data_IF_755173645332
#
_entry.id   IF_755173645332
#
_cell.length_a   1.000
_cell.length_b   1.000
_cell.length_c   1.000
_cell.angle_alpha   90.00
_cell.angle_beta   90.00
_cell.angle_gamma   90.00
#
_symmetry.space_group_name_H-M   'P 1'
#
loop_
_entity.id
_entity.type
_entity.pdbx_description
1 polymer ?
#
# COMPACT_ATOMS: atom_id res chain seq x y z
N UNK A 1 -14.59 30.27 25.84
CA UNK A 1 -14.73 29.23 24.68
C UNK A 1 -14.26 27.94 25.67
N UNK A 2 -15.24 27.27 26.13
CA UNK A 2 -15.01 26.09 26.91
C UNK A 2 -13.60 25.00 26.20
N UNK A 3 -12.38 24.05 26.94
CA UNK A 3 -12.02 23.78 26.21
C UNK A 3 -12.72 21.96 26.34
N UNK A 4 -12.60 21.63 24.53
CA UNK A 4 -13.26 20.23 24.91
C UNK A 4 -12.50 19.34 25.85
N UNK A 5 -13.52 18.27 26.95
CA UNK A 5 -12.89 17.72 27.75
C UNK A 5 -11.73 16.26 26.61
N UNK A 6 -10.88 16.10 27.47
CA UNK A 6 -10.40 14.81 26.62
C UNK A 6 -11.20 13.98 26.95
N UNK A 7 -12.03 13.50 26.01
CA UNK A 7 -12.51 12.19 26.25
C UNK A 7 -11.42 10.68 26.60
N UNK A 8 -11.90 10.09 27.68
CA UNK A 8 -11.31 9.20 28.55
C UNK A 8 -12.12 8.07 28.50
N UNK A 9 -11.56 6.72 27.98
CA UNK A 9 -10.09 6.80 27.13
C UNK A 9 -10.07 7.01 26.15
N UNK A 10 -9.29 7.32 25.34
CA UNK A 10 -8.76 7.88 23.79
C UNK A 10 -9.43 7.29 23.12
N UNK A 11 -10.59 7.31 22.33
CA UNK A 11 -11.43 6.56 21.25
C UNK A 11 -10.19 5.99 19.95
N UNK A 12 -9.96 4.62 20.14
CA UNK A 12 -9.40 4.29 19.50
C UNK A 12 -10.21 4.44 17.52
N UNK A 13 -9.20 5.35 17.65
CA UNK A 13 -9.54 5.80 16.43
C UNK A 13 -9.22 4.75 15.28
N UNK A 14 -9.56 3.86 14.48
CA UNK A 14 -9.43 3.31 13.86
C UNK A 14 -9.48 3.75 12.67
N UNK A 15 -8.29 4.17 12.04
CA UNK A 15 -8.32 4.78 10.45
C UNK A 15 -8.61 3.78 9.53
N UNK A 16 -8.95 2.36 9.94
CA UNK A 16 -9.42 1.24 8.75
C UNK A 16 -10.96 1.33 8.97
N UNK A 17 -11.93 2.10 9.77
CA UNK A 17 -13.36 2.57 9.80
C UNK A 17 -13.38 3.20 8.83
N UNK A 18 -14.29 2.44 8.17
CA UNK A 18 -15.48 3.44 6.94
C UNK A 18 -15.32 5.44 6.94
N UNK A 19 -15.01 5.65 7.98
CA UNK A 19 -15.35 7.18 7.96
C UNK A 19 -14.33 7.70 8.10
N UNK A 20 -13.11 7.17 7.85
CA UNK A 20 -11.58 7.83 7.55
C UNK A 20 -11.37 7.55 5.99
N UNK A 21 -12.04 7.04 5.40
CA UNK A 21 -12.25 6.50 3.49
C UNK A 21 -11.75 7.81 3.11
N UNK A 22 -12.47 8.92 3.53
CA UNK A 22 -12.33 10.39 2.95
C UNK A 22 -11.01 10.59 2.67
N UNK A 23 -10.13 10.27 3.59
CA UNK A 23 -8.88 11.24 3.44
C UNK A 23 -7.72 10.61 2.83
N UNK A 24 -7.97 9.69 1.81
CA UNK A 24 -7.60 8.58 1.53
C UNK A 24 -7.98 8.92 -0.02
N UNK A 25 -6.64 9.46 -1.20
CA UNK A 25 -7.59 9.65 -2.46
C UNK A 25 -6.03 8.42 -3.38
N UNK A 26 -5.40 8.07 -2.50
CA UNK A 26 -5.24 7.06 -3.58
C UNK A 26 -5.10 5.43 -2.69
N UNK A 27 -5.01 4.30 -3.38
CA UNK A 27 -4.98 3.27 -2.45
C UNK A 27 -4.04 2.79 -3.72
N UNK A 28 -2.85 1.89 -3.03
CA UNK A 28 -2.37 0.86 -3.25
C UNK A 28 -2.70 -0.27 -3.89
N UNK A 29 -3.39 -1.04 -4.68
CA UNK A 29 -4.80 -1.76 -4.77
C UNK A 29 -4.25 -3.03 -4.26
N UNK A 30 -5.23 -3.55 -3.31
CA UNK A 30 -5.03 -4.44 -2.38
C UNK A 30 -5.56 -4.63 -1.16
N UNK A 31 -6.62 -3.45 -1.01
CA UNK A 31 -6.89 -2.74 0.33
C UNK A 31 -8.23 -2.10 0.32
N UNK A 32 -9.22 -2.64 0.24
CA UNK A 32 -10.52 -2.35 -0.01
C UNK A 32 -10.72 -1.18 1.13
N UNK A 33 -11.79 -0.15 0.30
CA UNK A 33 -12.58 0.98 0.86
C UNK A 33 -13.87 0.45 1.34
N UNK A 34 -14.76 0.39 1.99
CA UNK A 34 -14.27 -0.37 3.51
C UNK A 34 -13.88 -1.89 3.44
N UNK A 35 -13.02 -2.40 3.59
CA UNK A 35 -12.66 -3.74 3.68
C UNK A 35 -11.93 -4.09 4.57
N UNK A 36 -11.81 -5.55 5.18
CA UNK A 36 -11.03 -6.10 6.02
C UNK A 36 -9.53 -6.62 5.76
N UNK A 37 -8.60 -5.59 6.55
CA UNK A 37 -6.96 -5.98 5.83
C UNK A 37 -6.40 -7.63 6.41
N UNK A 38 -7.01 -8.00 7.11
CA UNK A 38 -6.83 -9.77 7.29
C UNK A 38 -7.49 -10.51 6.34
N UNK A 39 -8.10 -10.44 5.50
CA UNK A 39 -8.53 -11.42 4.06
C UNK A 39 -7.93 -10.65 2.59
N UNK A 40 -6.77 -9.64 3.40
CA UNK A 40 -6.35 -8.94 1.63
C UNK A 40 -4.88 -8.84 1.60
N UNK A 41 -4.47 -9.20 2.68
CA UNK A 41 -2.67 -9.49 2.64
C UNK A 41 -2.05 -10.69 1.38
N UNK A 42 -3.08 -11.31 1.07
CA UNK A 42 -2.17 -12.53 0.26
C UNK A 42 -2.47 -12.25 -1.70
N UNK A 43 -3.79 -12.09 -2.11
CA UNK A 43 -4.34 -11.68 -3.06
C UNK A 43 -4.15 -10.48 -4.09
N UNK A 44 -3.16 -9.49 -3.88
CA UNK A 44 -2.91 -8.19 -4.44
C UNK A 44 -1.56 -7.73 -4.04
N UNK A 45 -0.63 -8.09 -2.99
CA UNK A 45 1.07 -8.30 -3.12
C UNK A 45 1.43 -9.31 -4.10
N UNK A 46 2.57 -8.82 -5.07
CA UNK A 46 3.35 -9.21 -6.04
C UNK A 46 4.58 -9.51 -5.30
N UNK A 47 4.71 -10.82 -4.60
CA UNK A 47 5.95 -11.27 -4.30
C UNK A 47 7.28 -11.58 -5.29
N UNK A 48 8.05 -10.52 -5.47
CA UNK A 48 9.08 -10.65 -6.60
C UNK A 48 9.80 -11.57 -6.50
N UNK A 49 10.38 -11.72 -4.76
CA UNK A 49 11.44 -13.28 -5.39
C UNK A 49 10.94 -14.52 -5.69
N UNK A 50 9.54 -14.39 -5.13
CA UNK A 50 8.60 -15.98 -5.47
C UNK A 50 7.97 -15.39 -6.97
N UNK A 51 8.23 -14.46 -7.62
CA UNK A 51 7.78 -15.01 -8.87
C UNK A 51 9.05 -15.50 -9.90
N UNK A 52 9.64 -14.40 -9.63
CA UNK A 52 11.60 -14.52 -9.82
C UNK A 52 12.35 -16.33 -9.84
N UNK A 53 11.49 -16.75 -8.95
CA UNK A 53 12.28 -18.49 -8.53
C UNK A 53 11.55 -18.99 -10.05
N UNK A 54 10.01 -18.72 -9.84
CA UNK A 54 9.12 -19.34 -11.31
C UNK A 54 9.13 -18.88 -12.71
N UNK A 55 10.33 -17.91 -13.11
CA UNK A 55 11.17 -17.19 -13.93
C UNK A 55 9.91 -16.35 -14.25
N UNK A 56 9.15 -15.94 -13.53
CA UNK A 56 7.78 -14.55 -14.02
C UNK A 56 8.44 -13.29 -13.16
N UNK A 57 8.76 -12.22 -14.82
CA UNK A 57 9.26 -11.38 -14.71
C UNK A 57 8.55 -9.78 -14.07
N UNK A 58 7.01 -10.29 -14.54
CA UNK A 58 6.49 -9.29 -14.21
C UNK A 58 6.22 -8.10 -12.67
N UNK A 59 6.28 -6.74 -13.11
CA UNK A 59 6.64 -6.03 -12.21
C UNK A 59 5.59 -5.48 -11.03
N UNK A 60 4.23 -6.15 -11.25
CA UNK A 60 3.30 -6.84 -10.28
C UNK A 60 2.15 -8.05 -10.77
N UNK A 61 1.31 -8.11 -10.54
CA UNK A 61 0.56 -9.87 -10.41
C UNK A 61 0.03 -9.17 -11.93
N UNK A 62 0.13 -9.87 -13.15
CA UNK A 62 -0.44 -9.99 -14.14
C UNK A 62 -1.78 -9.30 -14.72
N UNK A 63 -2.83 -9.88 -13.72
CA UNK A 63 -4.30 -9.47 -13.33
C UNK A 63 -4.83 -8.16 -12.95
N UNK A 64 -3.16 -7.45 -12.43
CA UNK A 64 -3.44 -6.30 -12.38
C UNK A 64 -3.38 -5.10 -13.40
N UNK A 65 -3.40 -5.64 -14.35
CA UNK A 65 -2.95 -4.48 -15.76
C UNK A 65 -4.39 -3.98 -16.89
N UNK A 66 -5.24 -4.53 -16.78
CA UNK A 66 -6.10 -3.79 -16.93
C UNK A 66 -7.02 -2.71 -16.36
N UNK A 67 -7.07 -1.55 -16.62
CA UNK A 67 -8.20 -0.25 -16.35
C UNK A 67 -9.61 -0.95 -15.61
N UNK A 68 -9.92 -1.77 -15.51
CA UNK A 68 -10.40 -2.76 -14.70
C UNK A 68 -10.10 -3.48 -13.91
N UNK A 69 -9.55 -3.54 -12.45
CA UNK A 69 -9.03 -4.79 -12.05
C UNK A 69 -9.69 -5.86 -11.27
N UNK A 70 -10.07 -7.06 -11.87
CA UNK A 70 -11.03 -7.92 -10.76
C UNK A 70 -10.39 -8.74 -10.45
N UNK A 71 -10.72 -9.00 -8.93
CA UNK A 71 -10.46 -10.23 -7.91
C UNK A 71 -10.38 -11.07 -8.64
N UNK A 72 -9.52 -11.86 -9.34
CA UNK A 72 -9.66 -13.19 -9.76
C UNK A 72 -8.67 -14.07 -8.93
N UNK A 73 -9.23 -15.13 -7.96
CA UNK A 73 -8.69 -16.12 -7.00
C UNK A 73 -8.21 -16.99 -8.25
N UNK A 74 -6.50 -16.84 -7.60
CA UNK A 74 -5.96 -17.48 -8.74
C UNK A 74 -4.73 -18.17 -7.24
N UNK A 75 -5.00 -18.41 -6.16
CA UNK A 75 -4.39 -18.83 -4.77
C UNK A 75 -4.95 -19.99 -4.17
N UNK A 76 -4.84 -20.98 -4.21
CA UNK A 76 -5.09 -22.28 -3.82
C UNK A 76 -5.78 -21.75 -2.31
N UNK A 77 -7.25 -21.84 -1.96
CA UNK A 77 -7.59 -21.31 -0.62
C UNK A 77 -6.82 -22.42 0.55
N UNK A 78 -6.55 -21.86 1.37
CA UNK A 78 -6.02 -22.72 2.46
C UNK A 78 -7.24 -22.92 3.56
N UNK A 79 -7.60 -24.45 4.01
CA UNK A 79 -9.01 -24.73 4.74
C UNK A 79 -8.90 -23.76 5.51
N UNK A 80 -10.31 -22.65 5.83
CA UNK A 80 -10.74 -21.85 6.60
C UNK A 80 -10.16 -20.20 6.32
N UNK A 81 -9.58 -20.10 4.90
CA UNK A 81 -9.21 -18.64 4.17
C UNK A 81 -10.77 -18.30 3.86
N UNK A 82 -11.18 -17.57 4.18
CA UNK A 82 -12.65 -16.80 3.40
C UNK A 82 -12.40 -16.35 2.09
N UNK A 83 -13.11 -16.43 0.91
CA UNK A 83 -12.88 -15.43 -0.47
C UNK A 83 -12.95 -14.25 0.05
N UNK A 84 -12.21 -13.44 -0.48
CA UNK A 84 -12.48 -11.66 -0.39
C UNK A 84 -13.58 -11.53 -1.02
N UNK A 85 -14.71 -10.96 -0.51
CA UNK A 85 -15.98 -10.47 -0.66
C UNK A 85 -17.06 -9.80 -1.58
N UNK A 86 -15.47 -9.07 -2.40
CA UNK A 86 -16.23 -8.05 -3.64
C UNK A 86 -15.83 -8.08 -5.01
N UNK A 87 -17.15 -8.02 -5.37
CA UNK A 87 -16.61 -8.17 -6.69
C UNK A 87 -17.09 -6.85 -7.72
N UNK A 88 -16.86 -6.33 -7.02
CA UNK A 88 -16.29 -4.70 -7.97
C UNK A 88 -14.71 -4.62 -8.55
N UNK A 89 -14.78 -4.09 -9.32
CA UNK A 89 -13.16 -3.67 -10.08
C UNK A 89 -12.88 -2.71 -9.12
N UNK A 90 -11.31 -2.77 -8.57
CA UNK A 90 -11.15 -2.43 -7.73
C UNK A 90 -10.75 -0.57 -8.53
N UNK A 91 -11.19 0.63 -7.60
CA UNK A 91 -11.30 2.04 -8.14
C UNK A 91 -9.86 2.50 -8.20
N UNK A 92 -10.35 3.31 -9.97
CA UNK A 92 -9.29 3.98 -10.35
C UNK A 92 -9.06 5.35 -9.75
N UNK A 93 -7.90 6.10 -8.87
CA UNK A 93 -8.16 7.10 -8.66
C UNK A 93 -7.91 8.37 -9.53
N UNK A 94 -8.22 9.94 -9.11
CA UNK A 94 -8.20 10.81 -9.57
C UNK A 94 -7.39 11.64 -8.89
N UNK A 95 -6.59 12.11 -10.19
CA UNK A 95 -5.29 13.54 -9.84
C UNK A 95 -5.81 14.47 -10.74
N UNK A 96 -4.66 16.02 -9.97
CA UNK A 96 -4.69 17.15 -10.82
C UNK A 96 -2.99 16.52 -11.57
N UNK A 97 -2.26 17.11 -12.49
CA UNK A 97 -0.89 17.16 -12.26
C UNK A 97 0.10 18.13 -11.80
N UNK A 98 1.13 17.76 -10.94
CA UNK A 98 1.29 18.76 -9.73
C UNK A 98 0.46 18.34 -8.43
N UNK A 99 -0.44 17.97 -8.81
CA UNK A 99 -0.92 17.72 -6.93
C UNK A 99 -0.59 16.13 -6.31
N UNK A 100 -0.97 15.92 -5.17
CA UNK A 100 -0.84 15.33 -4.71
C UNK A 100 -2.00 13.98 -4.56
N UNK A 101 -2.04 12.39 -4.25
CA UNK A 101 -2.42 11.51 -3.74
C UNK A 101 -2.04 10.98 -2.17
N UNK A 102 -2.36 11.06 -1.45
CA UNK A 102 -2.20 9.96 -0.17
C UNK A 102 -2.63 8.37 -0.47
N UNK A 103 -1.35 7.47 -0.63
CA UNK A 103 -1.37 6.22 -0.66
C UNK A 103 -1.28 4.99 0.71
N UNK A 104 -2.17 4.55 1.06
CA UNK A 104 -1.99 3.80 2.32
C UNK A 104 -1.81 2.63 2.28
N UNK A 105 -0.63 1.64 2.89
CA UNK A 105 -0.30 0.54 3.49
C UNK A 105 -0.33 0.02 4.43
N UNK A 106 0.14 -1.62 4.26
CA UNK A 106 -0.24 -2.13 5.88
C UNK A 106 1.39 -1.87 6.15
N UNK A 107 1.24 -1.55 7.78
CA UNK A 107 2.71 -1.94 8.23
C UNK A 107 2.70 -3.47 9.43
N UNK A 108 1.46 -4.34 9.60
CA UNK A 108 1.48 -5.21 10.37
C UNK A 108 2.80 -5.63 10.95
N UNK A 109 3.24 -4.25 11.51
CA UNK A 109 4.25 -4.62 12.63
C UNK A 109 5.63 -4.19 11.98
N UNK A 110 5.85 -4.17 10.85
CA UNK A 110 6.92 -3.53 10.61
C UNK A 110 7.20 -1.89 10.21
N UNK A 111 6.90 -1.49 10.89
CA UNK A 111 6.79 0.19 10.79
C UNK A 111 7.47 0.32 12.09
N UNK A 112 7.72 -0.32 13.44
CA UNK A 112 8.41 -0.57 14.72
C UNK A 112 8.25 -1.82 15.26
N UNK A 113 7.69 -2.75 15.05
CA UNK A 113 7.76 -3.93 15.58
C UNK A 113 8.76 -5.09 14.85
N UNK A 114 8.66 -6.15 15.47
CA UNK A 114 9.76 -6.78 15.25
C UNK A 114 9.92 -7.17 13.58
N UNK A 115 9.40 -7.23 12.80
CA UNK A 115 9.66 -7.21 11.42
C UNK A 115 9.84 -6.44 10.75
N UNK A 116 10.27 -5.37 11.15
CA UNK A 116 11.40 -4.64 10.18
C UNK A 116 11.90 -3.21 11.08
N UNK A 117 11.37 -3.12 11.65
CA UNK A 117 11.92 -1.67 13.08
C UNK A 117 12.49 -2.11 13.44
N UNK A 118 12.58 -3.35 14.83
CA UNK A 118 13.24 -3.76 15.94
C UNK A 118 14.28 -4.70 15.63
N UNK A 119 14.04 -5.78 15.03
CA UNK A 119 14.88 -7.00 14.77
C UNK A 119 15.72 -7.00 13.65
N UNK A 120 15.20 -5.83 12.79
CA UNK A 120 15.57 -5.86 11.11
C UNK A 120 16.44 -4.31 11.24
N UNK A 121 16.34 -3.27 12.53
CA UNK A 121 16.42 -2.62 12.60
C UNK A 121 16.13 -1.74 11.10
N UNK A 122 15.74 -1.58 10.32
CA UNK A 122 15.65 -0.92 9.03
C UNK A 122 13.80 -1.02 8.30
N UNK A 123 12.88 -0.81 8.18
CA UNK A 123 11.95 -0.99 7.94
C UNK A 123 12.08 -1.08 6.51
N UNK A 124 12.70 -0.55 5.60
CA UNK A 124 12.88 -0.63 4.02
C UNK A 124 12.35 0.85 3.73
N UNK A 125 12.37 0.63 2.23
CA UNK A 125 11.68 2.19 1.76
C UNK A 125 10.55 1.53 0.77
N UNK A 126 9.86 2.40 0.66
CA UNK A 126 8.23 2.27 -0.64
C UNK A 126 8.82 3.19 -1.65
N UNK A 127 8.43 2.70 -3.11
CA UNK A 127 8.79 3.78 -4.60
C UNK A 127 8.19 3.40 -5.02
N UNK A 128 7.80 4.67 -5.87
CA UNK A 128 6.75 4.79 -7.17
C UNK A 128 6.80 4.93 -8.35
N UNK A 129 6.75 3.78 -9.34
CA UNK A 129 7.44 3.73 -10.16
C UNK A 129 6.42 4.26 -11.30
N UNK A 130 6.84 4.78 -12.68
CA UNK A 130 5.78 5.75 -13.69
C UNK A 130 6.39 5.38 -15.22
N UNK A 131 5.53 4.84 -16.30
CA UNK A 131 6.61 4.60 -17.41
C UNK A 131 6.45 5.94 -18.22
N UNK A 132 6.58 7.28 -18.21
CA UNK A 132 6.80 8.59 -18.10
C UNK A 132 5.69 9.11 -18.78
N UNK A 133 4.19 8.29 -19.58
CA UNK A 133 3.69 8.78 -20.41
C UNK A 133 2.10 8.20 -20.13
N UNK A 134 0.88 8.54 -20.29
CA UNK A 134 -0.18 7.85 -20.59
C UNK A 134 -0.85 6.35 -21.28
N UNK A 135 -1.63 5.79 -20.49
CA UNK A 135 -1.55 4.19 -21.07
C UNK A 135 -0.34 3.88 -21.56
N UNK A 136 0.84 4.05 -21.23
CA UNK A 136 1.74 3.43 -20.70
C UNK A 136 2.24 2.51 -19.56
N UNK A 137 2.81 1.28 -19.52
CA UNK A 137 2.80 0.63 -18.29
C UNK A 137 4.05 -0.11 -18.27
N UNK A 138 4.77 -0.21 -17.19
CA UNK A 138 5.62 -0.83 -16.51
C UNK A 138 5.24 -2.07 -16.73
N UNK A 139 6.41 -3.66 -17.50
CA UNK A 139 5.37 -4.83 -17.56
C UNK A 139 6.52 -5.47 -16.56
N UNK A 140 7.65 -5.18 -16.87
CA UNK A 140 9.00 -6.11 -15.96
C UNK A 140 9.59 -5.22 -14.69
N UNK A 141 10.09 -6.21 -13.99
CA UNK A 141 10.96 -5.72 -12.94
C UNK A 141 12.32 -5.15 -13.39
N UNK A 142 12.68 -5.54 -14.35
CA UNK A 142 14.16 -4.65 -15.10
C UNK A 142 13.71 -3.38 -15.35
N UNK A 143 12.28 -2.66 -15.72
CA UNK A 143 11.88 -1.10 -15.85
C UNK A 143 11.54 -0.65 -14.51
N UNK A 144 11.84 -1.40 -13.45
CA UNK A 144 12.02 -0.73 -11.76
C UNK A 144 13.33 0.21 -11.64
N UNK A 145 13.78 0.90 -12.94
CA UNK A 145 14.96 1.78 -12.32
C UNK A 145 14.67 3.09 -12.15
N UNK A 146 15.89 3.86 -11.75
CA UNK A 146 16.01 5.26 -11.10
C UNK A 146 14.93 6.21 -12.38
N UNK A 147 15.31 6.02 -14.06
CA UNK A 147 14.80 6.72 -15.07
C UNK A 147 13.13 6.56 -14.57
N UNK A 148 12.49 5.69 -14.08
CA UNK A 148 11.00 5.49 -14.03
C UNK A 148 10.67 6.13 -12.80
N UNK A 149 11.38 6.12 -11.95
CA UNK A 149 11.67 5.92 -10.13
C UNK A 149 10.35 7.68 -10.29
N UNK A 150 9.73 7.86 -9.66
CA UNK A 150 8.57 9.04 -9.29
C UNK A 150 9.02 9.44 -7.84
N UNK A 151 9.08 8.57 -6.71
CA UNK A 151 9.20 9.10 -5.58
C UNK A 151 9.53 7.99 -4.65
N UNK A 152 10.65 8.14 -3.75
CA UNK A 152 10.94 7.33 -2.98
C UNK A 152 10.78 7.64 -1.71
N UNK A 153 10.24 6.92 -0.60
CA UNK A 153 10.38 7.47 1.04
C UNK A 153 10.65 6.37 1.79
N UNK A 154 10.91 6.71 2.85
CA UNK A 154 10.98 5.30 4.03
C UNK A 154 9.47 4.82 4.33
N UNK A 155 9.45 3.17 4.08
CA UNK A 155 8.45 2.71 4.82
C UNK A 155 7.78 3.29 5.66
N UNK A 156 8.33 3.37 6.94
CA UNK A 156 7.86 3.83 8.20
C UNK A 156 7.50 5.88 8.83
N UNK A 157 8.44 6.21 7.03
CA UNK A 157 8.15 7.81 7.06
C UNK A 157 6.69 8.72 7.84
N UNK A 158 5.75 8.25 7.04
CA UNK A 158 3.95 9.12 7.26
C UNK A 158 3.58 7.87 8.11
N UNK A 159 4.14 7.02 9.05
CA UNK A 159 2.96 5.81 9.59
C UNK A 159 2.81 6.44 11.06
N UNK A 160 1.36 6.21 11.58
CA UNK A 160 0.80 5.96 12.99
C UNK A 160 0.84 4.50 13.40
N UNK A 161 1.24 4.47 14.38
CA UNK A 161 1.66 3.44 15.79
C UNK A 161 1.47 3.45 16.63
N UNK A 162 0.20 2.71 17.19
CA UNK A 162 -0.61 2.52 18.53
C UNK A 162 0.16 1.30 19.18
N UNK A 163 0.47 1.51 20.61
CA UNK A 163 0.10 2.77 21.95
C UNK A 163 1.75 3.42 21.39
N UNK A 164 1.49 4.69 21.86
CA UNK A 164 2.66 5.89 21.67
C UNK A 164 4.26 5.42 22.13
N UNK A 165 3.78 4.15 23.32
CA UNK A 165 4.97 3.16 24.03
C UNK A 165 5.76 2.84 22.75
N UNK A 166 7.42 3.75 22.80
CA UNK A 166 7.58 2.32 21.54
C UNK A 166 8.29 1.40 22.67
N UNK A 167 8.31 1.06 23.67
CA UNK A 167 8.96 -0.40 24.17
C UNK A 167 7.87 -1.32 23.85
N UNK A 168 6.72 -0.86 23.28
CA UNK A 168 5.78 -1.98 22.68
C UNK A 168 5.85 -2.48 20.82
N UNK A 169 6.66 -3.24 20.53
CA UNK A 169 7.47 -3.78 19.60
C UNK A 169 6.63 -4.99 19.05
N UNK A 170 6.15 -5.70 19.78
CA UNK A 170 5.41 -6.84 19.29
C UNK A 170 3.86 -6.98 18.51
N UNK A 171 3.51 -7.20 17.25
CA UNK A 171 2.55 -6.82 16.88
C UNK A 171 1.19 -8.05 17.78
N UNK A 172 0.15 -7.94 17.80
CA UNK A 172 -1.02 -8.45 18.08
C UNK A 172 -2.19 -8.48 18.19
N UNK A 173 -3.16 -9.14 19.08
CA UNK A 173 -4.94 -8.78 19.28
C UNK A 173 -5.19 -8.20 20.25
N UNK A 174 -4.34 -7.64 20.86
CA UNK A 174 -4.91 -7.14 22.23
C UNK A 174 -4.70 -5.67 22.22
N UNK A 175 -5.50 -4.80 23.64
CA UNK A 175 -5.32 -3.33 23.87
C UNK A 175 -4.09 -2.99 23.96
N UNK A 176 -3.32 -3.66 24.40
CA UNK A 176 -1.71 -3.42 24.75
C UNK A 176 -0.47 -3.45 23.48
N UNK A 177 -0.88 -4.29 22.59
CA UNK A 177 -0.06 -4.70 21.60
C UNK A 177 0.14 -3.91 20.46
N UNK A 178 1.60 -3.74 19.94
CA UNK A 178 1.82 -2.97 19.03
C UNK A 178 0.54 -2.78 17.71
N UNK A 179 -0.29 -1.98 17.36
CA UNK A 179 -0.79 -1.75 16.18
C UNK A 179 -0.48 -0.26 14.57
N UNK A 180 -0.16 -1.37 13.87
CA UNK A 180 0.78 -0.24 13.27
C UNK A 180 -0.68 0.17 12.42
N UNK A 181 -1.52 1.42 12.24
CA UNK A 181 -3.12 1.69 12.58
C UNK A 181 -3.06 2.38 10.97
N UNK A 182 -1.83 2.45 10.28
CA UNK A 182 -1.59 3.14 8.79
C UNK A 182 -0.54 3.35 8.86
N UNK A 183 0.47 2.93 7.18
CA UNK A 183 1.92 3.39 7.00
C UNK A 183 0.97 3.91 5.22
N UNK A 184 1.42 5.33 5.38
CA UNK A 184 1.04 6.14 4.32
C UNK A 184 2.12 6.79 3.38
N UNK A 185 2.23 6.90 2.21
CA UNK A 185 2.53 7.51 1.40
C UNK A 185 2.44 9.21 0.23
N UNK A 186 2.29 10.26 1.35
CA UNK A 186 1.82 11.24 0.28
C UNK A 186 3.04 11.31 -1.22
N UNK A 187 2.25 10.90 -2.03
CA UNK A 187 2.58 10.62 -3.58
C UNK A 187 2.58 11.74 -4.33
N UNK A 188 3.67 12.62 -4.82
CA UNK A 188 3.32 13.91 -5.22
C UNK A 188 3.73 13.74 -7.19
N UNK A 189 2.41 13.85 -7.47
CA UNK A 189 2.26 13.60 -9.44
C UNK A 189 3.18 14.43 -10.09
N UNK A 190 4.00 13.92 -10.81
CA UNK A 190 4.91 14.83 -11.94
C UNK A 190 3.98 16.15 -12.54
N UNK A 191 4.06 17.30 -12.69
CA UNK A 191 3.79 18.31 -13.33
C UNK A 191 3.72 18.33 -15.01
N UNK A 192 4.24 17.22 -15.13
CA UNK A 192 4.01 17.33 -16.99
C UNK A 192 3.24 16.39 -17.46
N UNK A 193 2.17 15.66 -16.06
CA UNK A 193 1.15 14.60 -16.70
C UNK A 193 0.04 15.19 -17.62
N UNK A 194 0.34 14.47 -18.67
CA UNK A 194 -0.45 14.59 -20.01
C UNK A 194 -2.37 13.97 -19.01
N UNK A 195 -3.60 14.46 -19.40
CA UNK A 195 -4.48 13.90 -18.76
C UNK A 195 -4.82 12.67 -19.84
N UNK A 196 -5.64 11.71 -18.86
CA UNK A 196 -5.56 10.25 -19.28
C UNK A 196 -4.93 9.27 -17.74
N UNK A 197 -5.13 7.86 -18.50
CA UNK A 197 -5.15 6.88 -17.53
C UNK A 197 -3.61 7.27 -17.66
N UNK A 198 -3.10 6.70 -16.21
CA UNK A 198 -1.43 6.58 -15.71
C UNK A 198 -1.41 5.45 -14.71
N UNK A 199 -0.89 4.39 -15.42
CA UNK A 199 -0.25 2.81 -14.05
C UNK A 199 0.89 3.38 -13.89
N UNK A 200 0.92 3.22 -12.39
CA UNK A 200 2.08 3.15 -11.82
C UNK A 200 1.93 1.95 -10.71
N UNK A 201 3.23 1.58 -10.19
CA UNK A 201 3.75 0.45 -9.51
C UNK A 201 4.35 0.82 -8.24
N UNK A 202 3.84 0.79 -7.33
CA UNK A 202 4.08 0.73 -5.92
C UNK A 202 5.16 -0.21 -5.29
N UNK A 203 6.09 -0.11 -4.81
CA UNK A 203 7.31 -1.33 -4.69
C UNK A 203 8.02 -0.96 -3.26
N UNK A 204 7.29 -2.24 -2.29
CA UNK A 204 8.38 -1.90 -1.36
C UNK A 204 10.34 -2.91 -0.98
N UNK A 205 10.71 -2.40 -0.75
CA UNK A 205 12.10 -2.89 -0.64
C UNK A 205 12.97 -2.94 0.97
N UNK A 206 13.08 -3.74 1.44
CA UNK A 206 14.39 -4.11 2.45
C UNK A 206 14.95 -5.32 2.30
N UNK A 207 15.74 -5.25 2.84
CA UNK A 207 17.46 -6.03 2.85
C UNK A 207 17.97 -5.75 1.56
N UNK A 208 18.00 -4.84 0.77
CA UNK A 208 18.77 -4.33 -0.27
C UNK A 208 17.98 -4.61 -1.01
N UNK A 209 16.54 -5.25 -1.30
CA UNK A 209 16.03 -5.85 -2.64
C UNK A 209 14.81 -5.51 -2.73
N UNK A 210 14.11 -5.35 -3.46
CA UNK A 210 12.54 -5.18 -4.31
C UNK A 210 12.15 -6.21 -3.63
N UNK A 211 11.08 -6.44 -2.63
CA UNK A 211 10.48 -7.75 -2.52
C UNK A 211 9.00 -7.79 -2.67
N UNK A 212 8.07 -6.25 -2.23
CA UNK A 212 6.86 -6.53 -2.47
C UNK A 212 6.21 -5.77 -3.94
N UNK A 213 5.29 -5.56 -4.23
CA UNK A 213 4.90 -4.44 -5.38
C UNK A 213 2.96 -4.77 -5.89
N UNK A 214 2.76 -3.86 -5.88
CA UNK A 214 1.13 -3.67 -6.84
C UNK A 214 1.26 -2.52 -7.76
N UNK A 215 -0.07 -2.50 -8.68
CA UNK A 215 0.57 -1.93 -9.38
C UNK A 215 -1.51 -1.29 -9.41
N UNK A 216 -1.41 -0.25 -9.56
CA UNK A 216 -2.54 0.87 -9.51
C UNK A 216 -2.85 2.13 -10.82
N UNK A 217 -3.74 2.55 -10.72
CA UNK A 217 -4.33 3.55 -11.90
C UNK A 217 -4.22 5.11 -11.34
N UNK A 218 -4.06 5.71 -11.99
CA UNK A 218 -4.32 7.21 -11.28
C UNK A 218 -5.02 7.80 -12.76
N UNK A 219 -6.00 8.24 -12.80
CA UNK A 219 -6.47 9.18 -13.94
C UNK A 219 -6.13 10.87 -14.04
N UNK A 220 -5.41 10.96 -14.76
CA UNK A 220 -5.37 12.81 -14.63
C UNK A 220 -6.18 13.25 -15.18
N UNK A 221 -6.88 14.81 -14.54
CA UNK A 221 -7.15 15.40 -15.09
C UNK A 221 -7.15 16.79 -15.35
#
# INVERSE_FOLDING_TARGET
MAAAAAETPPREVDPLGPWFANLCHGWPRGKQNPGNWQDEGLEYLWDLPAAASRSDTHACHPSQRSPLQYLTPTIPQEPGHKPPTHTAPAPMTTAAAGSSITLMFGGNGHSRGNFGGVEMGNPGNVSVYWAGSKEKEIVDVKELTEENLVQRNGFSEESFAYPSDTKVTAPGWGPGDLHDKGNWQTLHMPECMEKGRHMMIWVWSFGGENKYSTCFDVMIE
#
